data_IF_045436152697
#
_entry.id   IF_045436152697
#
_cell.length_a   1.000
_cell.length_b   1.000
_cell.length_c   1.000
_cell.angle_alpha   90.00
_cell.angle_beta   90.00
_cell.angle_gamma   90.00
#
_symmetry.space_group_name_H-M   'P 1'
#
loop_
_entity.id
_entity.type
_entity.pdbx_description
1 polymer ?
#
# COMPACT_ATOMS: atom_id res chain seq x y z
N UNK A 1 -21.05 20.76 5.04
CA UNK A 1 -19.98 19.62 4.91
C UNK A 1 -20.39 18.54 4.74
N UNK A 2 -20.82 17.77 3.46
CA UNK A 2 -21.57 16.96 3.52
C UNK A 2 -20.60 15.08 3.47
N UNK A 3 -20.98 14.58 4.18
CA UNK A 3 -20.21 13.33 4.53
C UNK A 3 -20.97 12.82 3.89
N UNK A 4 -20.04 11.71 2.59
CA UNK A 4 -20.15 10.72 1.97
C UNK A 4 -20.30 9.47 2.75
N UNK A 5 -21.67 8.92 2.90
CA UNK A 5 -21.47 7.33 3.77
C UNK A 5 -21.37 6.40 1.93
N UNK A 6 -19.89 5.86 2.10
CA UNK A 6 -19.87 4.87 1.54
C UNK A 6 -20.38 3.19 1.94
N UNK A 7 -21.47 2.78 0.79
CA UNK A 7 -21.92 1.10 0.80
C UNK A 7 -21.67 0.19 -0.37
N UNK A 8 -20.74 -0.77 0.02
CA UNK A 8 -20.25 -1.17 -1.44
C UNK A 8 -21.51 -2.53 -1.82
N UNK A 9 -21.66 -2.44 -2.83
CA UNK A 9 -22.49 -2.90 -3.59
C UNK A 9 -21.61 -4.63 -3.52
N UNK A 10 -22.18 -5.84 -3.74
CA UNK A 10 -21.51 -6.82 -3.85
C UNK A 10 -22.31 -7.28 -4.99
N UNK A 11 -21.58 -7.25 -6.38
CA UNK A 11 -21.97 -7.80 -7.08
C UNK A 11 -20.82 -9.12 -7.33
N UNK A 12 -20.98 -10.09 -7.24
CA UNK A 12 -20.03 -11.68 -7.60
C UNK A 12 -19.96 -11.86 -8.86
N UNK A 13 -18.79 -11.28 -9.50
CA UNK A 13 -18.59 -12.04 -10.70
C UNK A 13 -18.39 -13.40 -10.78
N UNK A 14 -18.97 -14.59 -10.90
CA UNK A 14 -19.41 -15.82 -11.23
C UNK A 14 -17.94 -15.93 -12.66
N UNK A 15 -16.77 -16.43 -12.26
CA UNK A 15 -15.77 -16.73 -13.76
C UNK A 15 -16.34 -18.06 -14.16
N UNK A 16 -17.02 -18.12 -15.72
CA UNK A 16 -17.42 -19.34 -15.92
C UNK A 16 -16.17 -19.60 -16.56
N UNK A 17 -15.55 -20.79 -16.37
CA UNK A 17 -14.33 -22.13 -16.91
C UNK A 17 -15.14 -22.68 -18.23
N UNK A 18 -14.91 -22.47 -18.91
CA UNK A 18 -14.93 -23.16 -20.49
C UNK A 18 -14.21 -24.47 -20.43
N UNK A 19 -14.66 -25.32 -19.85
CA UNK A 19 -13.27 -26.85 -20.01
C UNK A 19 -13.60 -26.75 -21.55
N UNK A 20 -12.28 -26.93 -22.41
CA UNK A 20 -12.38 -27.85 -23.86
C UNK A 20 -12.06 -29.05 -23.64
N UNK A 21 -12.63 -29.81 -24.30
CA UNK A 21 -12.68 -31.63 -23.90
C UNK A 21 -11.26 -31.78 -25.10
N UNK A 22 -10.93 -32.71 -25.08
CA UNK A 22 -9.92 -33.75 -25.86
C UNK A 22 -10.56 -34.40 -26.80
N UNK A 23 -9.26 -34.37 -28.07
CA UNK A 23 -9.52 -35.07 -29.04
C UNK A 23 -9.30 -36.29 -28.96
N UNK A 24 -9.65 -37.47 -29.58
CA UNK A 24 -9.40 -38.82 -29.76
C UNK A 24 -9.00 -39.28 -30.98
N UNK A 25 -7.76 -39.87 -30.66
CA UNK A 25 -6.72 -40.56 -32.02
C UNK A 25 -7.68 -41.70 -32.61
N UNK A 26 -7.63 -41.65 -34.33
CA UNK A 26 -7.92 -42.23 -34.81
C UNK A 26 -6.69 -42.82 -35.73
N UNK A 27 -6.21 -44.12 -35.95
CA UNK A 27 -5.51 -45.01 -36.60
C UNK A 27 -6.24 -44.92 -37.95
N UNK A 28 -5.23 -45.04 -39.26
CA UNK A 28 -6.04 -45.83 -40.04
C UNK A 28 -4.43 -46.15 -41.27
N UNK A 29 -4.20 -47.59 -41.75
CA UNK A 29 -3.32 -47.68 -42.63
C UNK A 29 -3.46 -47.41 -43.77
N UNK A 30 -2.73 -47.22 -44.56
CA UNK A 30 -2.08 -47.66 -45.97
C UNK A 30 -2.36 -47.59 -47.30
N UNK A 31 -2.70 -47.84 -48.59
CA UNK A 31 -1.34 -47.64 -49.16
C UNK A 31 -1.04 -46.72 -50.86
N UNK A 32 0.02 -46.72 -51.02
CA UNK A 32 0.99 -46.69 -52.43
C UNK A 32 0.40 -45.63 -53.54
N UNK A 33 0.98 -45.01 -53.84
CA UNK A 33 1.18 -44.80 -55.59
C UNK A 33 1.21 -43.17 -56.09
N UNK A 34 1.78 -42.90 -56.85
CA UNK A 34 2.26 -41.88 -57.33
C UNK A 34 2.77 -40.38 -57.13
N UNK A 35 4.26 -40.18 -57.24
CA UNK A 35 4.99 -39.31 -57.69
C UNK A 35 4.40 -37.80 -58.78
N UNK A 36 4.57 -37.22 -57.85
CA UNK A 36 4.39 -36.16 -58.53
C UNK A 36 5.23 -34.86 -57.94
N UNK A 37 6.44 -35.07 -59.03
CA UNK A 37 7.49 -33.51 -58.35
C UNK A 37 6.60 -32.02 -58.74
N UNK A 38 6.25 -31.79 -57.48
CA UNK A 38 5.98 -30.45 -57.33
C UNK A 38 7.28 -29.56 -56.99
N UNK A 39 7.64 -28.59 -57.86
CA UNK A 39 8.59 -27.79 -57.57
C UNK A 39 8.38 -26.83 -56.41
N UNK A 40 8.69 -26.73 -55.52
CA UNK A 40 8.40 -26.03 -54.37
C UNK A 40 9.18 -24.52 -54.52
N UNK A 41 8.20 -23.87 -55.52
CA UNK A 41 8.63 -22.17 -55.19
C UNK A 41 9.07 -21.71 -53.93
N UNK A 42 9.94 -21.43 -53.34
CA UNK A 42 10.08 -21.16 -52.30
C UNK A 42 9.53 -19.29 -52.11
N UNK A 43 8.17 -19.32 -51.71
CA UNK A 43 7.66 -18.09 -51.50
C UNK A 43 8.22 -17.72 -50.27
N UNK A 44 9.43 -16.70 -50.32
CA UNK A 44 9.95 -16.32 -49.51
C UNK A 44 8.79 -14.86 -49.25
N UNK A 45 8.21 -15.82 -47.85
CA UNK A 45 7.60 -14.45 -47.12
C UNK A 45 8.34 -13.10 -47.20
N UNK A 46 8.47 -11.99 -47.51
CA UNK A 46 8.43 -10.89 -46.99
C UNK A 46 8.28 -10.83 -45.90
N UNK A 47 9.02 -10.31 -44.56
CA UNK A 47 8.56 -9.47 -43.84
C UNK A 47 7.40 -8.40 -43.96
N UNK A 48 6.87 -7.91 -43.14
CA UNK A 48 6.28 -6.70 -43.53
C UNK A 48 6.69 -5.91 -43.06
N UNK A 49 7.25 -5.05 -44.20
CA UNK A 49 7.58 -3.61 -43.92
C UNK A 49 7.31 -3.05 -42.50
N UNK A 50 8.07 -2.85 -41.54
CA UNK A 50 8.26 -2.06 -40.34
C UNK A 50 7.30 -0.86 -40.22
N UNK A 51 6.13 -1.11 -39.97
CA UNK A 51 5.31 0.49 -39.92
C UNK A 51 6.13 1.12 -39.31
N UNK A 52 6.68 2.21 -39.79
CA UNK A 52 8.00 3.61 -39.10
C UNK A 52 6.84 4.61 -38.84
N UNK A 53 6.40 3.71 -37.44
CA UNK A 53 6.09 5.37 -36.44
C UNK A 53 6.85 6.48 -36.38
N UNK A 54 5.79 7.39 -36.61
CA UNK A 54 6.36 8.61 -36.29
C UNK A 54 6.87 9.40 -34.58
N UNK A 55 7.24 9.46 -34.07
CA UNK A 55 7.56 9.55 -32.57
C UNK A 55 6.51 10.30 -32.00
N UNK A 56 6.62 11.91 -32.95
CA UNK A 56 5.52 12.91 -32.36
C UNK A 56 4.38 12.68 -32.46
N UNK A 57 3.76 11.50 -33.57
CA UNK A 57 2.41 11.40 -33.73
C UNK A 57 2.12 10.25 -32.78
N UNK A 58 2.93 9.48 -32.19
CA UNK A 58 2.69 8.31 -31.15
C UNK A 58 2.49 9.13 -29.74
N UNK A 59 3.77 9.94 -29.31
CA UNK A 59 3.12 10.60 -28.55
C UNK A 59 1.83 11.60 -27.75
N UNK A 60 1.44 11.79 -29.14
CA UNK A 60 0.05 12.95 -29.10
C UNK A 60 -0.95 11.69 -28.98
N UNK A 61 -0.92 10.48 -29.95
CA UNK A 61 -1.73 9.58 -29.59
C UNK A 61 -1.55 9.09 -28.37
N UNK A 62 -0.38 9.04 -27.56
CA UNK A 62 -0.59 8.37 -25.96
C UNK A 62 -0.94 9.18 -24.76
N UNK A 63 -0.58 11.06 -25.44
CA UNK A 63 -0.93 11.88 -24.45
C UNK A 63 -2.40 11.85 -24.61
N UNK A 64 -3.22 11.95 -25.72
CA UNK A 64 -4.84 11.60 -25.41
C UNK A 64 -5.56 9.92 -24.79
N UNK A 65 -4.68 8.60 -24.72
CA UNK A 65 -4.93 7.94 -24.08
C UNK A 65 -4.89 8.29 -22.62
N UNK A 66 -3.57 8.54 -22.21
CA UNK A 66 -3.15 8.75 -20.52
C UNK A 66 -4.14 9.90 -19.92
N UNK A 67 -4.55 11.05 -20.74
CA UNK A 67 -5.21 11.93 -20.07
C UNK A 67 -7.28 11.20 -20.05
N UNK A 68 -7.33 10.33 -21.26
CA UNK A 68 -8.36 9.74 -20.87
C UNK A 68 -8.30 9.04 -20.20
N UNK A 69 -7.48 7.95 -19.54
CA UNK A 69 -7.78 7.30 -18.64
C UNK A 69 -7.34 7.53 -17.34
N UNK A 70 -6.67 8.68 -17.06
CA UNK A 70 -6.46 9.09 -15.80
C UNK A 70 -7.60 10.32 -15.33
N UNK A 71 -8.68 10.85 -16.29
CA UNK A 71 -9.80 11.13 -15.65
C UNK A 71 -10.94 10.01 -15.60
N UNK A 72 -10.75 8.34 -15.28
CA UNK A 72 -11.78 7.37 -15.23
C UNK A 72 -11.15 7.35 -13.91
N UNK A 73 -9.87 7.39 -13.36
CA UNK A 73 -9.57 7.02 -11.91
C UNK A 73 -10.27 7.29 -11.02
N UNK A 74 -11.37 8.64 -10.82
CA UNK A 74 -11.96 9.44 -10.28
C UNK A 74 -13.21 8.31 -9.87
N UNK A 75 -13.46 7.34 -10.42
CA UNK A 75 -14.35 6.34 -10.45
C UNK A 75 -13.89 5.11 -10.10
N UNK A 76 -12.49 5.03 -9.59
CA UNK A 76 -11.81 3.90 -9.23
C UNK A 76 -11.48 3.71 -7.71
N UNK A 77 -11.35 2.49 -7.44
CA UNK A 77 -10.86 2.52 -5.57
C UNK A 77 -10.18 1.12 -5.50
N UNK A 78 -9.20 1.29 -5.43
CA UNK A 78 -8.10 -0.23 -5.00
C UNK A 78 -7.63 -0.36 -3.23
N UNK A 79 -6.71 -1.27 -3.39
CA UNK A 79 -6.12 -1.85 -2.20
C UNK A 79 -4.99 -1.33 -2.74
N UNK A 80 -3.98 -0.91 -2.02
CA UNK A 80 -2.94 -0.07 -2.20
C UNK A 80 -1.58 -1.38 -0.94
N UNK A 81 -0.88 -2.01 -1.83
CA UNK A 81 -0.01 -2.37 -0.90
C UNK A 81 1.37 -1.81 -0.67
N UNK A 82 1.74 -1.36 0.43
CA UNK A 82 3.74 -0.80 0.57
C UNK A 82 4.21 -1.97 1.02
N UNK A 83 4.98 -2.33 0.43
CA UNK A 83 6.24 -2.72 1.66
C UNK A 83 7.44 -1.85 1.57
N UNK A 84 7.67 -1.40 2.59
CA UNK A 84 8.93 -0.38 2.74
C UNK A 84 10.78 -1.19 3.45
N UNK A 85 11.43 -1.16 2.71
CA UNK A 85 12.58 -1.42 3.19
C UNK A 85 13.53 -0.50 3.37
N UNK A 86 14.75 -0.43 4.58
CA UNK A 86 15.08 0.67 5.28
C UNK A 86 16.39 -0.03 4.79
N UNK A 87 17.61 0.63 4.38
CA UNK A 87 18.66 0.35 4.54
C UNK A 87 19.48 1.74 5.37
N UNK A 88 20.89 1.01 6.41
CA UNK A 88 21.65 1.82 6.42
C UNK A 88 23.19 1.73 5.97
N UNK A 89 24.00 2.32 5.79
CA UNK A 89 25.45 1.95 5.74
C UNK A 89 25.79 1.00 6.73
N UNK A 90 26.58 -0.03 6.01
CA UNK A 90 27.12 -0.91 7.13
C UNK A 90 28.28 -0.17 7.84
N UNK A 91 28.47 -0.83 9.07
CA UNK A 91 29.36 -0.41 10.29
C UNK A 91 30.53 -0.31 9.58
N UNK A 92 30.98 -1.52 8.69
CA UNK A 92 32.75 -2.14 8.77
C UNK A 92 33.39 -1.07 7.94
N UNK A 93 32.57 0.17 7.27
CA UNK A 93 32.87 1.42 6.23
C UNK A 93 33.29 2.30 7.29
N UNK A 94 32.40 2.75 8.46
CA UNK A 94 32.48 3.34 9.21
C UNK A 94 33.89 3.59 10.10
N UNK A 95 34.88 2.78 10.36
CA UNK A 95 35.15 2.37 11.41
C UNK A 95 36.77 2.60 11.14
N UNK A 96 37.01 3.23 9.60
CA UNK A 96 38.22 3.92 9.52
C UNK A 96 37.66 5.11 9.22
N UNK A 97 36.77 5.78 9.39
CA UNK A 97 36.14 7.52 8.90
C UNK A 97 36.20 8.16 10.10
N UNK A 98 36.35 7.80 11.25
CA UNK A 98 36.07 8.53 12.79
C UNK A 98 36.83 9.32 12.46
N UNK A 99 36.80 10.32 11.69
CA UNK A 99 36.98 12.06 11.54
C UNK A 99 36.26 12.80 11.33
N UNK A 100 35.11 12.94 11.54
CA UNK A 100 34.14 13.79 11.11
C UNK A 100 32.72 13.65 11.98
N UNK A 101 31.73 14.72 12.58
CA UNK A 101 30.85 14.64 12.36
C UNK A 101 29.79 14.09 11.06
N UNK A 102 29.30 13.09 10.67
CA UNK A 102 28.44 12.68 9.55
C UNK A 102 27.50 13.86 9.01
N UNK A 103 28.28 14.52 8.58
CA UNK A 103 27.58 16.33 8.14
C UNK A 103 26.05 15.70 7.16
N UNK A 104 24.75 15.69 8.11
CA UNK A 104 23.44 15.80 7.50
C UNK A 104 24.09 16.94 6.14
N UNK A 105 24.60 16.63 5.40
CA UNK A 105 24.26 16.36 3.91
C UNK A 105 24.11 15.76 2.68
N UNK A 106 23.62 16.56 1.83
CA UNK A 106 23.34 16.17 0.51
C UNK A 106 24.37 15.64 -0.67
N UNK A 107 25.66 16.76 -0.37
CA UNK A 107 27.01 16.84 -1.20
C UNK A 107 27.35 15.53 -1.31
N UNK A 108 27.49 15.17 -2.61
CA UNK A 108 28.53 13.92 -3.04
C UNK A 108 27.51 12.64 -2.83
N UNK A 109 26.36 12.50 -2.23
CA UNK A 109 25.46 11.41 -1.97
C UNK A 109 25.27 10.68 -2.93
N UNK A 110 24.94 9.51 -3.05
CA UNK A 110 24.65 8.98 -4.35
C UNK A 110 23.60 7.26 -4.40
N UNK A 111 22.49 7.50 -4.87
CA UNK A 111 22.15 5.79 -4.68
C UNK A 111 22.61 4.93 -4.62
N UNK A 112 23.58 3.87 -3.74
CA UNK A 112 24.16 3.01 -3.90
C UNK A 112 25.61 3.36 -3.88
N UNK A 113 25.97 4.55 -4.20
CA UNK A 113 27.31 5.22 -3.82
C UNK A 113 27.99 5.68 -2.62
N UNK A 114 27.39 4.94 -1.41
CA UNK A 114 27.86 5.33 -0.30
C UNK A 114 28.65 4.12 0.19
N UNK A 115 29.06 3.11 -0.12
CA UNK A 115 29.24 1.53 0.24
C UNK A 115 28.23 0.91 0.51
N UNK A 116 28.52 -0.27 1.28
CA UNK A 116 27.25 -1.62 1.43
C UNK A 116 26.80 -1.22 2.36
N UNK A 117 25.42 -1.67 1.96
CA UNK A 117 24.22 -1.27 2.60
C UNK A 117 23.82 -2.20 3.36
N UNK A 118 23.41 -2.28 4.66
CA UNK A 118 22.59 -3.41 5.06
C UNK A 118 21.15 -3.16 5.35
N UNK A 119 20.31 -4.36 5.34
CA UNK A 119 18.88 -4.09 5.59
C UNK A 119 18.49 -3.83 7.07
N UNK A 120 17.72 -3.23 7.68
CA UNK A 120 17.78 -3.15 8.72
C UNK A 120 16.34 -3.78 9.51
N UNK A 121 15.58 -3.03 8.51
CA UNK A 121 13.74 -2.84 8.72
C UNK A 121 13.16 -3.18 7.77
N UNK A 122 11.93 -4.27 7.48
CA UNK A 122 10.70 -4.33 6.68
C UNK A 122 9.79 -3.66 7.67
N UNK A 123 8.93 -3.03 6.62
CA UNK A 123 7.54 -3.09 7.08
C UNK A 123 6.48 -3.34 5.87
N UNK A 124 5.04 -3.59 5.85
CA UNK A 124 4.11 -3.58 4.97
C UNK A 124 3.12 -2.68 5.77
N UNK A 125 2.43 -1.67 5.09
CA UNK A 125 1.35 -1.27 4.71
C UNK A 125 0.16 -1.51 3.94
N UNK A 126 -1.37 -1.21 4.29
CA UNK A 126 -2.33 -1.77 3.45
C UNK A 126 -3.52 -0.87 3.40
N UNK A 127 -3.76 -0.32 2.94
CA UNK A 127 -4.32 1.22 1.93
C UNK A 127 -5.54 1.16 1.16
N UNK A 128 -6.94 1.94 1.45
CA UNK A 128 -8.01 1.97 0.20
C UNK A 128 -6.95 3.06 0.15
N UNK A 129 -6.76 3.27 -1.59
CA UNK A 129 -7.00 4.40 -2.09
C UNK A 129 -7.55 4.80 -3.21
N UNK A 130 -8.48 6.49 -3.65
CA UNK A 130 -8.76 6.42 -4.56
C UNK A 130 -8.42 8.12 -4.91
N UNK A 131 -8.93 8.20 -6.31
CA UNK A 131 -8.61 9.63 -6.55
C UNK A 131 -9.80 10.68 -6.26
N UNK A 132 -9.92 11.89 -5.38
CA UNK A 132 -10.47 13.12 -5.52
C UNK A 132 -10.16 14.27 -6.22
N UNK A 133 -10.78 15.02 -7.06
CA UNK A 133 -10.44 16.05 -7.80
C UNK A 133 -9.11 15.71 -8.30
N UNK A 134 -7.92 16.29 -8.11
CA UNK A 134 -6.62 15.91 -8.06
C UNK A 134 -6.06 15.41 -7.53
N UNK A 135 -6.35 15.12 -6.43
CA UNK A 135 -5.78 14.30 -4.92
C UNK A 135 -6.39 12.78 -4.74
N UNK A 136 -4.90 12.27 -4.65
CA UNK A 136 -5.60 10.73 -4.02
C UNK A 136 -5.63 11.08 -2.20
N UNK A 137 -6.65 9.88 -2.02
CA UNK A 137 -7.33 9.96 -0.94
C UNK A 137 -7.17 8.66 -0.10
N UNK A 138 -7.37 8.25 0.66
CA UNK A 138 -6.47 6.93 1.66
C UNK A 138 -7.25 7.07 3.13
N UNK A 139 -8.01 5.82 3.03
CA UNK A 139 -7.84 5.06 4.12
C UNK A 139 -7.19 3.62 4.75
N UNK A 140 -7.23 3.51 6.02
CA UNK A 140 -7.09 1.77 6.15
C UNK A 140 -7.65 1.12 5.27
N UNK A 141 -7.40 -0.07 5.18
CA UNK A 141 -8.04 -1.31 4.54
C UNK A 141 -9.12 -1.56 5.15
N UNK A 142 -10.07 -2.09 4.28
CA UNK A 142 -11.56 -2.37 5.38
C UNK A 142 -12.15 -1.61 6.02
N UNK A 143 -11.78 -0.14 5.68
CA UNK A 143 -12.58 0.98 6.34
C UNK A 143 -13.75 1.22 5.43
N UNK A 144 -15.01 1.60 6.18
CA UNK A 144 -16.46 1.31 5.81
C UNK A 144 -15.92 3.22 4.68
N UNK A 145 -15.33 3.81 4.60
CA UNK A 145 -15.12 5.45 4.39
C UNK A 145 -13.70 5.73 4.22
N UNK A 146 -13.43 6.91 3.23
CA UNK A 146 -12.17 7.31 3.40
C UNK A 146 -11.89 7.92 3.92
N UNK A 147 -10.68 8.26 5.03
CA UNK A 147 -10.59 9.13 6.32
C UNK A 147 -10.16 10.45 5.38
N UNK A 148 -10.69 11.41 6.40
CA UNK A 148 -10.94 12.98 6.00
C UNK A 148 -9.44 13.73 6.27
N UNK A 149 -8.78 12.77 6.86
CA UNK A 149 -7.02 13.38 7.25
C UNK A 149 -6.14 12.85 5.78
N UNK A 150 -4.97 13.75 6.40
CA UNK A 150 -4.18 13.19 4.90
C UNK A 150 -3.36 11.98 5.55
N UNK A 151 -2.94 11.32 4.43
CA UNK A 151 -2.10 9.74 4.54
C UNK A 151 -1.24 10.09 5.67
N UNK A 152 -0.57 11.32 5.77
CA UNK A 152 0.70 11.39 6.57
C UNK A 152 0.59 11.30 8.28
N UNK A 153 -1.09 11.47 8.45
CA UNK A 153 -1.53 11.73 9.54
C UNK A 153 -2.14 10.11 10.03
N UNK A 154 -2.41 9.24 9.06
CA UNK A 154 -3.17 7.90 9.15
C UNK A 154 -1.59 7.50 9.21
N UNK A 155 -1.06 7.22 8.53
CA UNK A 155 0.75 6.99 8.68
C UNK A 155 1.31 7.45 9.70
N UNK A 156 1.52 6.88 10.98
CA UNK A 156 2.37 7.57 11.71
C UNK A 156 4.00 7.49 11.73
N UNK A 157 4.58 6.61 10.26
CA UNK A 157 5.67 6.37 10.42
C UNK A 157 6.41 6.19 9.15
N UNK A 158 7.69 6.37 9.02
CA UNK A 158 8.27 6.09 7.30
C UNK A 158 8.13 6.87 6.29
N UNK A 159 8.28 6.96 5.25
CA UNK A 159 8.06 7.76 3.89
C UNK A 159 6.50 7.00 3.48
N UNK A 160 5.98 8.07 3.12
CA UNK A 160 4.79 7.50 2.56
C UNK A 160 4.97 8.68 1.04
N UNK A 161 4.49 7.72 -0.23
CA UNK A 161 4.29 8.84 -1.63
C UNK A 161 3.27 8.47 -1.98
N UNK A 162 2.84 9.72 -2.42
CA UNK A 162 1.72 9.92 -2.99
C UNK A 162 1.55 10.14 -4.82
N UNK A 163 0.28 9.92 -5.41
CA UNK A 163 0.90 10.22 -6.85
C UNK A 163 0.69 8.71 -8.11
N UNK A 164 1.42 7.88 -6.90
CA UNK A 164 1.18 6.22 -7.52
C UNK A 164 0.48 5.51 -8.20
N UNK A 165 -1.14 6.18 -7.69
CA UNK A 165 -2.07 5.84 -8.35
C UNK A 165 -2.45 6.68 -9.26
N UNK A 166 -1.87 7.64 -10.03
CA UNK A 166 -1.83 7.73 -11.39
C UNK A 166 -1.46 9.92 -11.26
N UNK A 167 -1.70 10.29 -10.23
CA UNK A 167 -1.67 12.00 -10.39
C UNK A 167 -0.56 12.49 -10.44
N UNK A 168 0.73 12.18 -10.97
CA UNK A 168 1.66 12.64 -11.38
C UNK A 168 1.58 12.37 -13.03
N UNK A 169 0.52 11.90 -13.85
CA UNK A 169 0.85 11.63 -14.89
C UNK A 169 0.34 13.34 -15.55
N UNK A 170 -0.41 13.74 -15.54
CA UNK A 170 -1.39 14.94 -15.97
C UNK A 170 0.17 16.04 -15.93
N UNK A 171 1.05 16.03 -14.73
CA UNK A 171 2.26 17.07 -14.61
C UNK A 171 3.29 16.44 -15.69
N UNK A 172 3.24 15.55 -16.39
CA UNK A 172 4.43 15.19 -17.01
C UNK A 172 3.74 15.15 -18.64
N UNK A 173 2.39 14.86 -18.79
CA UNK A 173 1.53 14.64 -20.25
C UNK A 173 0.54 15.65 -20.86
N UNK A 174 0.42 16.89 -19.83
CA UNK A 174 -0.63 17.86 -20.02
C UNK A 174 0.06 19.37 -19.88
N UNK A 175 1.09 19.14 -18.88
CA UNK A 175 1.87 20.21 -18.41
C UNK A 175 2.65 20.91 -19.21
N UNK A 176 2.02 22.45 -19.90
CA UNK A 176 3.22 23.07 -21.17
C UNK A 176 4.62 23.64 -20.33
N UNK A 177 4.58 23.44 -19.39
CA UNK A 177 6.40 23.61 -18.95
C UNK A 177 7.10 22.41 -18.96
N UNK A 178 6.36 20.98 -19.07
CA UNK A 178 7.20 20.01 -19.61
C UNK A 178 7.68 20.09 -20.26
N UNK A 179 9.38 19.30 -20.69
CA UNK A 179 9.74 19.38 -21.56
C UNK A 179 9.82 18.19 -22.37
N UNK A 180 9.39 17.42 -23.59
CA UNK A 180 9.93 16.06 -24.09
C UNK A 180 10.58 16.06 -25.03
N UNK A 181 11.55 14.81 -25.00
CA UNK A 181 12.17 14.57 -26.31
C UNK A 181 12.78 13.30 -26.72
N UNK A 182 12.64 12.94 -27.76
CA UNK A 182 12.57 11.49 -27.97
C UNK A 182 14.00 11.28 -28.45
N UNK A 183 14.23 9.70 -27.44
CA UNK A 183 15.54 9.35 -26.92
C UNK A 183 16.00 8.18 -28.04
N UNK A 184 14.53 7.25 -28.32
CA UNK A 184 15.37 6.12 -29.66
C UNK A 184 14.29 4.85 -29.43
N UNK A 185 14.29 4.22 -29.67
CA UNK A 185 13.61 2.97 -29.62
C UNK A 185 14.05 1.56 -29.10
N UNK A 186 13.80 1.07 -28.73
CA UNK A 186 13.78 -0.46 -28.26
C UNK A 186 13.33 -1.60 -28.07
N UNK A 187 13.89 -2.90 -28.57
CA UNK A 187 12.78 -3.97 -28.83
C UNK A 187 12.86 -4.92 -27.54
N UNK A 188 11.56 -4.57 -26.39
CA UNK A 188 11.56 -5.41 -25.38
C UNK A 188 10.12 -6.82 -25.90
N UNK A 189 10.39 -7.89 -24.97
CA UNK A 189 9.93 -9.05 -25.12
C UNK A 189 8.22 -8.94 -25.82
N UNK A 190 7.39 -7.72 -25.29
CA UNK A 190 6.52 -7.03 -25.55
C UNK A 190 6.32 -6.46 -27.00
N UNK A 191 7.43 -6.00 -27.34
CA UNK A 191 7.19 -5.30 -28.66
C UNK A 191 7.95 -4.29 -28.96
N UNK A 192 8.37 -3.19 -29.87
CA UNK A 192 9.00 -2.35 -30.09
C UNK A 192 8.03 -1.10 -28.94
N UNK A 193 8.77 -0.28 -28.53
CA UNK A 193 9.00 0.67 -27.42
C UNK A 193 9.49 2.12 -27.88
N UNK A 194 9.03 3.08 -28.02
CA UNK A 194 9.60 4.04 -28.05
C UNK A 194 10.05 5.10 -26.21
N UNK A 195 10.97 5.09 -26.52
CA UNK A 195 11.84 6.20 -25.28
C UNK A 195 11.67 7.67 -25.64
N UNK A 196 11.73 8.16 -24.40
CA UNK A 196 11.35 9.73 -24.54
C UNK A 196 11.81 10.15 -23.08
N UNK A 197 12.62 11.57 -23.01
CA UNK A 197 13.07 12.03 -22.26
C UNK A 197 12.13 12.96 -21.88
N UNK A 198 12.31 13.47 -20.05
CA UNK A 198 11.50 14.41 -20.09
C UNK A 198 12.39 15.28 -18.79
N UNK A 199 11.52 16.76 -18.47
CA UNK A 199 12.23 17.21 -17.54
C UNK A 199 10.90 18.27 -17.53
N UNK A 200 10.74 18.29 -16.19
CA UNK A 200 9.17 18.94 -15.35
C UNK A 200 10.30 20.68 -14.40
N UNK A 201 10.37 21.45 -14.78
CA UNK A 201 11.30 22.53 -14.10
C UNK A 201 10.34 22.76 -12.98
N UNK A 202 11.32 23.17 -11.68
CA UNK A 202 10.43 23.53 -10.04
C UNK A 202 8.98 24.17 -10.11
N UNK A 203 9.47 25.48 -11.55
CA UNK A 203 8.26 26.35 -11.28
C UNK A 203 7.14 25.82 -12.33
N UNK A 204 7.42 24.86 -12.87
CA UNK A 204 5.97 24.21 -13.35
C UNK A 204 5.40 22.75 -12.77
N UNK A 205 6.41 22.13 -11.64
CA UNK A 205 5.93 21.44 -10.95
C UNK A 205 4.93 21.13 -10.15
N UNK A 206 4.15 20.17 -9.48
CA UNK A 206 3.69 20.32 -8.27
C UNK A 206 4.01 18.76 -7.64
N UNK A 207 5.34 19.06 -8.13
CA UNK A 207 5.66 17.53 -6.55
C UNK A 207 6.34 18.08 -5.32
N UNK A 208 6.03 17.52 -4.54
CA UNK A 208 6.77 18.08 -3.33
C UNK A 208 7.08 16.98 -2.60
N UNK A 209 8.20 17.33 -1.75
CA UNK A 209 9.03 16.54 -0.80
C UNK A 209 9.65 17.22 0.26
N UNK A 210 9.67 15.84 1.27
CA UNK A 210 9.55 17.03 2.62
C UNK A 210 9.05 16.10 3.09
N UNK A 211 9.47 16.92 4.65
CA UNK A 211 8.52 15.65 6.05
C UNK A 211 7.70 17.22 6.80
N UNK A 212 6.56 16.49 7.46
CA UNK A 212 5.34 17.23 7.92
C UNK A 212 5.21 18.59 7.88
N UNK A 213 6.23 19.19 8.35
CA UNK A 213 6.88 20.99 8.73
C UNK A 213 7.29 21.19 7.42
N UNK A 214 8.16 20.16 6.25
CA UNK A 214 9.00 21.45 5.32
C UNK A 214 9.15 21.00 4.22
N UNK A 215 7.76 21.34 3.31
CA UNK A 215 7.78 20.71 2.03
C UNK A 215 8.01 21.52 1.58
N UNK A 216 8.84 20.90 0.37
CA UNK A 216 9.63 21.84 -0.75
C UNK A 216 9.19 21.11 -2.01
N UNK A 217 8.29 22.28 -3.10
CA UNK A 217 8.19 21.74 -4.37
C UNK A 217 9.84 22.10 -5.13
N UNK A 218 10.06 20.79 -5.98
CA UNK A 218 11.28 20.33 -6.54
C UNK A 218 11.17 20.17 -7.83
N UNK A 219 12.07 20.01 -8.65
CA UNK A 219 12.00 20.09 -10.43
C UNK A 219 12.53 18.46 -10.25
N UNK A 220 11.90 18.13 -11.30
CA UNK A 220 12.14 16.58 -11.61
C UNK A 220 12.36 16.29 -13.22
N UNK A 221 12.91 15.32 -13.84
CA UNK A 221 13.40 14.63 -14.81
C UNK A 221 13.07 13.24 -14.93
N UNK A 222 13.52 12.87 -15.74
CA UNK A 222 13.65 11.27 -16.10
C UNK A 222 13.02 10.58 -17.93
N UNK A 223 12.50 9.31 -17.91
CA UNK A 223 12.34 8.98 -19.13
C UNK A 223 11.02 7.95 -19.14
N UNK A 224 10.19 7.26 -20.24
CA UNK A 224 8.94 7.08 -20.29
C UNK A 224 8.85 6.08 -21.55
N UNK A 225 8.47 5.41 -21.65
CA UNK A 225 8.19 4.41 -22.84
C UNK A 225 6.84 3.92 -23.14
N UNK A 226 6.24 3.88 -24.26
CA UNK A 226 5.45 3.85 -25.00
C UNK A 226 5.22 2.41 -26.14
N UNK A 227 4.42 1.75 -25.81
CA UNK A 227 4.24 0.76 -26.99
C UNK A 227 3.75 1.51 -28.35
N UNK A 228 4.85 1.15 -29.29
CA UNK A 228 4.42 1.44 -30.72
C UNK A 228 3.12 1.17 -31.01
N UNK A 229 2.71 0.20 -31.40
CA UNK A 229 1.78 -0.46 -31.62
C UNK A 229 0.06 0.14 -30.89
N UNK A 230 0.29 0.12 -29.88
CA UNK A 230 -1.17 0.47 -28.81
C UNK A 230 -1.07 2.11 -28.53
N UNK A 231 0.19 2.69 -28.60
CA UNK A 231 0.67 4.17 -27.87
C UNK A 231 -0.01 4.39 -26.60
N UNK A 232 0.81 2.89 -25.63
CA UNK A 232 0.06 2.52 -24.11
C UNK A 232 1.53 2.61 -23.32
N UNK A 233 1.24 3.49 -22.00
CA UNK A 233 2.26 3.78 -21.27
C UNK A 233 3.23 2.22 -20.64
N UNK A 234 4.08 2.02 -20.78
CA UNK A 234 4.50 1.38 -20.63
C UNK A 234 5.57 0.90 -19.16
N UNK A 235 6.16 2.47 -19.01
CA UNK A 235 6.94 2.61 -17.82
C UNK A 235 7.42 3.89 -18.11
N UNK A 236 7.22 4.41 -16.64
CA UNK A 236 7.76 6.11 -16.29
C UNK A 236 9.46 5.53 -15.00
N UNK A 237 10.22 6.53 -15.41
CA UNK A 237 11.23 6.49 -14.68
C UNK A 237 11.41 7.84 -13.81
N UNK A 238 11.26 8.60 -13.08
CA UNK A 238 11.33 9.95 -12.38
C UNK A 238 12.75 9.91 -11.60
N UNK A 239 13.25 11.20 -11.45
CA UNK A 239 14.01 11.22 -10.44
C UNK A 239 14.18 12.84 -10.23
N UNK A 240 14.12 13.17 -8.82
CA UNK A 240 14.33 14.80 -8.22
C UNK A 240 15.39 15.33 -8.52
N UNK A 241 15.50 16.48 -8.53
CA UNK A 241 16.64 16.85 -8.25
C UNK A 241 17.27 16.89 -7.06
N UNK A 242 18.25 17.66 -6.72
CA UNK A 242 19.13 17.22 -5.20
C UNK A 242 18.21 18.56 -4.68
N UNK A 243 17.63 17.74 -3.28
CA UNK A 243 16.85 18.49 -2.31
C UNK A 243 17.30 19.55 -0.90
N UNK A 244 17.39 20.34 -0.69
CA UNK A 244 17.85 20.95 0.43
C UNK A 244 17.85 20.56 1.81
N UNK A 245 18.69 20.37 2.74
CA UNK A 245 18.62 19.28 3.71
C UNK A 245 17.81 19.60 4.58
N UNK A 246 17.25 20.71 4.81
CA UNK A 246 15.92 20.94 5.35
C UNK A 246 14.73 20.09 4.97
N UNK A 247 14.50 19.09 3.48
CA UNK A 247 13.32 18.38 2.88
C UNK A 247 13.74 17.03 3.81
N UNK A 248 14.63 16.65 4.60
CA UNK A 248 15.07 15.76 5.28
C UNK A 248 15.44 14.57 4.45
N UNK A 249 15.28 14.49 3.19
CA UNK A 249 16.05 13.91 2.06
C UNK A 249 16.95 14.13 1.09
N UNK A 250 17.83 13.81 -0.05
CA UNK A 250 18.54 14.32 -0.43
C UNK A 250 17.99 14.32 -1.90
N UNK A 251 17.47 13.07 -2.33
CA UNK A 251 16.39 12.67 -3.72
C UNK A 251 16.18 11.85 -3.45
N UNK A 252 14.94 11.69 -4.25
CA UNK A 252 13.69 10.66 -4.29
C UNK A 252 13.73 9.89 -5.96
N UNK A 253 14.09 8.55 -6.27
CA UNK A 253 14.03 8.29 -7.61
C UNK A 253 12.78 7.08 -7.84
N UNK A 254 12.06 7.32 -8.85
CA UNK A 254 10.65 6.55 -8.74
C UNK A 254 10.34 5.92 -10.14
N UNK A 255 10.21 4.58 -10.40
CA UNK A 255 9.50 3.74 -11.36
C UNK A 255 8.38 3.06 -10.92
N UNK A 256 7.69 3.35 -12.65
CA UNK A 256 6.47 2.91 -12.23
C UNK A 256 6.29 1.87 -13.56
N UNK A 257 5.98 0.94 -13.73
CA UNK A 257 5.78 -0.43 -14.65
C UNK A 257 4.06 -0.05 -14.88
N UNK A 258 3.61 0.26 -16.07
CA UNK A 258 2.23 0.53 -16.12
C UNK A 258 1.53 -0.64 -17.03
N UNK A 259 -0.11 -1.32 -16.68
CA UNK A 259 -0.74 -1.81 -17.60
C UNK A 259 -1.87 -1.12 -17.39
N UNK A 260 -2.69 -2.03 -18.43
CA UNK A 260 -4.02 -1.42 -18.52
C UNK A 260 -5.25 -2.99 -17.53
N UNK A 261 -6.30 -2.39 -16.58
CA UNK A 261 -6.78 -3.27 -16.32
C UNK A 261 -8.11 -3.10 -16.66
N UNK A 262 -8.71 -4.17 -16.85
CA UNK A 262 -10.38 -3.76 -17.07
C UNK A 262 -11.33 -3.73 -15.86
N UNK A 263 -11.63 -2.71 -15.38
CA UNK A 263 -12.42 -2.68 -14.36
C UNK A 263 -13.79 -2.04 -14.38
N UNK A 264 -15.03 -3.57 -13.96
CA UNK A 264 -16.22 -3.22 -14.69
C UNK A 264 -16.45 -2.96 -16.68
N UNK A 265 -16.72 -2.07 -16.87
CA UNK A 265 -16.89 -2.13 -18.77
C UNK A 265 -15.81 -1.38 -18.98
N UNK A 266 -14.67 -0.36 -17.94
CA UNK A 266 -14.39 0.52 -18.19
C UNK A 266 -12.38 0.09 -18.31
N UNK A 267 -11.64 0.40 -19.30
CA UNK A 267 -10.30 0.33 -19.10
C UNK A 267 -9.56 1.26 -18.16
N UNK A 268 -8.52 1.39 -17.12
CA UNK A 268 -7.61 1.99 -16.43
C UNK A 268 -6.31 2.06 -16.33
N UNK A 269 -5.39 2.84 -16.50
CA UNK A 269 -4.01 2.83 -16.15
C UNK A 269 -3.66 2.52 -15.17
N UNK A 270 -3.34 1.45 -14.31
CA UNK A 270 -2.82 1.39 -12.69
C UNK A 270 -1.19 0.62 -13.15
N UNK A 271 -0.63 1.53 -11.96
CA UNK A 271 0.81 0.60 -12.15
C UNK A 271 0.44 -0.78 -12.11
N UNK A 272 1.02 -1.73 -12.43
CA UNK A 272 1.29 -2.64 -12.22
C UNK A 272 1.77 -2.86 -10.90
N UNK A 273 3.18 -2.11 -10.75
CA UNK A 273 4.56 -2.23 -9.64
C UNK A 273 5.01 -0.87 -9.55
N UNK A 274 4.70 -0.13 -8.64
CA UNK A 274 5.74 1.17 -8.60
C UNK A 274 6.90 1.15 -7.42
N UNK A 275 8.20 1.54 -7.56
CA UNK A 275 9.46 1.42 -7.05
C UNK A 275 9.48 2.73 -6.64
N UNK A 276 9.82 3.75 -5.13
CA UNK A 276 10.18 4.52 -5.10
C UNK A 276 11.35 4.14 -3.64
N UNK A 277 12.35 4.82 -4.48
CA UNK A 277 13.78 4.44 -3.55
C UNK A 277 13.95 6.01 -2.72
N UNK A 278 14.13 6.30 -1.67
CA UNK A 278 14.68 7.68 -1.19
C UNK A 278 16.23 7.81 -0.26
N UNK A 279 17.02 8.67 -0.38
CA UNK A 279 18.26 9.09 0.00
C UNK A 279 18.25 9.69 0.94
N UNK A 280 18.52 9.36 2.15
CA UNK A 280 18.52 10.66 3.13
C UNK A 280 19.89 11.53 3.21
N UNK A 281 20.61 12.50 4.10
CA UNK A 281 21.69 12.98 4.73
C UNK A 281 22.34 12.40 5.15
N UNK A 282 21.99 11.31 6.08
CA UNK A 282 22.57 10.33 6.97
C UNK A 282 23.16 9.00 5.46
N UNK A 283 22.96 9.10 3.98
CA UNK A 283 23.62 8.32 3.52
C UNK A 283 22.46 6.43 3.51
N UNK A 284 21.50 6.78 4.33
CA UNK A 284 20.07 5.86 4.64
C UNK A 284 19.59 6.03 3.66
N UNK A 285 19.16 4.82 2.69
CA UNK A 285 18.05 4.43 1.73
C UNK A 285 16.83 3.94 2.20
N UNK A 286 16.09 4.41 1.56
CA UNK A 286 14.54 3.51 1.79
C UNK A 286 14.11 3.01 0.40
N UNK A 287 13.20 1.57 0.69
CA UNK A 287 13.11 1.39 -1.01
C UNK A 287 11.83 1.26 -0.54
N UNK A 288 10.07 1.83 -1.53
CA UNK A 288 9.29 1.06 -1.16
C UNK A 288 9.21 1.03 -2.36
N UNK A 289 7.89 -0.41 -2.39
CA UNK A 289 7.44 -1.39 -3.52
C UNK A 289 6.08 -1.16 -3.27
N UNK A 290 5.38 -1.10 -4.51
CA UNK A 290 3.89 -0.65 -4.41
C UNK A 290 2.96 -1.06 -5.29
N UNK A 291 2.18 -2.03 -4.89
CA UNK A 291 1.38 -2.81 -5.78
C UNK A 291 -0.33 -2.58 -5.30
N UNK A 292 -0.94 -2.43 -6.54
CA UNK A 292 -2.42 -2.21 -6.61
C UNK A 292 -3.26 -3.56 -6.81
N UNK A 293 -4.34 -4.00 -6.17
CA UNK A 293 -5.06 -5.30 -6.10
C UNK A 293 -7.01 -4.51 -5.25
N UNK A 294 -7.47 -5.76 -5.73
CA UNK A 294 -9.23 -5.15 -5.53
C UNK A 294 -9.54 -4.48 -6.13
N UNK A 295 -9.13 -4.06 -7.04
CA UNK A 295 -9.17 -2.28 -7.74
C UNK A 295 -10.80 -2.35 -8.11
N UNK A 296 -12.17 -1.66 -8.03
CA UNK A 296 -13.28 -1.65 -8.68
C UNK A 296 -13.73 -0.66 -8.48
N UNK A 297 -14.72 0.01 -9.38
CA UNK A 297 -15.45 1.04 -9.97
C UNK A 297 -16.15 1.34 -8.64
N UNK A 298 -16.37 3.17 -8.81
CA UNK A 298 -16.92 3.08 -7.06
C UNK A 298 -17.92 4.17 -7.81
N UNK A 299 -18.92 3.96 -7.62
CA UNK A 299 -20.24 4.37 -7.82
C UNK A 299 -21.15 5.45 -6.54
N UNK A 300 -20.68 6.66 -6.51
CA UNK A 300 -21.15 7.78 -5.27
C UNK A 300 -22.89 7.54 -5.17
N UNK A 301 -23.68 6.77 -4.96
CA UNK A 301 -25.06 7.01 -4.63
C UNK A 301 -25.18 8.50 -3.44
N UNK A 302 -25.53 9.47 -3.68
CA UNK A 302 -26.27 10.21 -2.91
C UNK A 302 -27.53 10.01 -2.88
N UNK A 303 -27.88 9.26 -1.13
CA UNK A 303 -29.17 9.35 -0.93
C UNK A 303 -29.21 10.23 -0.39
N UNK A 304 -30.36 10.98 0.05
CA UNK A 304 -30.79 12.23 1.23
C UNK A 304 -31.67 11.77 1.52
N UNK A 305 -31.62 10.84 2.76
CA UNK A 305 -32.44 10.26 3.35
C UNK A 305 -32.87 11.63 4.58
N UNK A 306 -34.27 11.99 4.05
CA UNK A 306 -34.89 13.01 5.02
C UNK A 306 -35.48 11.57 6.70
N UNK A 307 -34.31 11.86 7.41
CA UNK A 307 -34.59 10.80 8.61
C UNK A 307 -36.28 11.25 9.41
N UNK A 308 -37.41 10.93 9.00
CA UNK A 308 -38.79 11.39 9.59
C UNK A 308 -38.57 10.49 10.87
N UNK A 309 -38.59 11.37 12.02
CA UNK A 309 -37.85 10.51 13.65
C UNK A 309 -39.55 9.57 13.65
N UNK A 310 -38.85 8.43 13.47
CA UNK A 310 -39.39 7.21 13.72
C UNK A 310 -39.29 6.70 15.62
N UNK A 311 -40.72 6.73 15.73
CA UNK A 311 -41.10 6.35 17.05
C UNK A 311 -39.87 5.85 17.91
N UNK A 312 -39.54 5.74 18.90
CA UNK A 312 -38.26 4.71 19.63
C UNK A 312 -39.11 3.39 20.00
N UNK A 313 -38.16 2.10 18.92
CA UNK A 313 -38.45 0.67 19.74
C UNK A 313 -38.09 1.08 20.75
N UNK A 314 -39.48 0.30 21.61
CA UNK A 314 -39.41 -0.10 23.11
C UNK A 314 -38.52 -1.30 23.23
N UNK A 315 -36.79 -0.89 23.66
CA UNK A 315 -36.05 -1.87 24.17
C UNK A 315 -36.22 -2.71 25.01
N UNK A 316 -36.45 -4.00 24.81
CA UNK A 316 -36.33 -5.00 26.16
C UNK A 316 -35.42 -4.55 27.01
N UNK A 317 -35.54 -4.75 28.58
CA UNK A 317 -34.64 -4.56 29.53
C UNK A 317 -33.86 -5.66 29.93
N UNK A 318 -32.15 -5.89 28.91
CA UNK A 318 -31.72 -6.90 29.53
C UNK A 318 -30.31 -6.91 28.66
N UNK A 319 -29.56 -6.10 29.27
CA UNK A 319 -28.18 -6.06 29.06
C UNK A 319 -27.62 -5.31 28.30
N UNK A 320 -27.28 -3.74 28.26
CA UNK A 320 -27.69 -2.42 27.67
C UNK A 320 -26.28 -2.27 27.88
N UNK A 321 -25.02 -2.46 27.15
CA UNK A 321 -23.96 -2.33 26.90
C UNK A 321 -23.75 -0.79 26.84
N UNK A 322 -22.76 -0.33 28.35
CA UNK A 322 -22.68 0.94 28.48
C UNK A 322 -22.55 1.74 26.91
N UNK A 323 -23.03 3.22 26.65
CA UNK A 323 -22.32 3.65 25.37
C UNK A 323 -20.84 4.10 25.06
N UNK A 324 -20.36 3.96 26.49
CA UNK A 324 -19.01 3.55 26.51
C UNK A 324 -18.51 3.41 27.75
N UNK A 325 -17.33 2.21 27.85
CA UNK A 325 -17.36 1.36 28.73
C UNK A 325 -16.33 2.27 30.14
N UNK A 326 -16.58 2.23 31.42
CA UNK A 326 -15.15 2.33 32.70
C UNK A 326 -13.99 2.49 32.26
N UNK A 327 -13.24 3.31 31.91
CA UNK A 327 -12.06 2.93 32.52
C UNK A 327 -11.67 2.15 33.41
N UNK A 328 -10.56 1.57 33.35
CA UNK A 328 -9.95 -0.03 34.57
C UNK A 328 -10.52 -1.26 34.47
N UNK A 329 -11.24 -1.33 33.35
CA UNK A 329 -12.02 -2.79 33.23
C UNK A 329 -10.98 -3.62 32.78
N UNK A 330 -10.41 -4.81 33.14
CA UNK A 330 -9.83 -5.87 32.65
C UNK A 330 -10.75 -6.55 31.49
N UNK A 331 -10.18 -6.85 30.60
CA UNK A 331 -10.55 -7.61 29.23
C UNK A 331 -9.75 -8.92 28.90
N UNK A 332 -10.19 -9.70 28.74
CA UNK A 332 -9.35 -11.47 27.94
C UNK A 332 -9.66 -11.49 27.18
N UNK A 333 -9.22 -11.02 25.80
CA UNK A 333 -9.47 -11.21 24.44
C UNK A 333 -8.51 -12.08 23.98
N UNK A 334 -9.25 -12.95 22.81
CA UNK A 334 -8.79 -14.32 22.40
C UNK A 334 -8.83 -13.63 20.49
N UNK A 335 -7.33 -13.64 19.69
CA UNK A 335 -7.99 -13.56 18.61
C UNK A 335 -8.57 -14.42 17.83
N UNK A 336 -9.72 -14.16 16.47
CA UNK A 336 -10.02 -14.85 16.31
C UNK A 336 -9.93 -15.25 14.92
N UNK A 337 -8.96 -14.71 14.52
CA UNK A 337 -7.68 -15.13 13.24
C UNK A 337 -6.56 -15.50 13.56
N UNK A 338 -5.66 -15.87 12.96
CA UNK A 338 -4.66 -16.02 12.74
C UNK A 338 -3.63 -15.21 12.23
N UNK A 339 -2.30 -13.85 13.03
CA UNK A 339 -1.75 -13.48 12.24
C UNK A 339 -0.51 -13.81 11.58
N UNK A 340 -0.43 -13.92 10.44
CA UNK A 340 1.22 -14.04 9.96
C UNK A 340 2.07 -13.05 9.02
N UNK A 341 3.08 -12.81 9.77
CA UNK A 341 3.96 -11.38 9.61
C UNK A 341 4.15 -11.69 8.05
N UNK A 342 4.35 -12.80 7.64
CA UNK A 342 5.12 -12.86 6.07
C UNK A 342 3.99 -12.16 5.15
N UNK A 343 2.61 -12.15 5.28
CA UNK A 343 1.40 -11.43 4.76
C UNK A 343 0.90 -10.34 4.96
N UNK A 344 1.09 -10.20 6.44
CA UNK A 344 0.21 -9.36 7.26
C UNK A 344 0.88 -7.73 6.83
N UNK A 345 -0.26 -7.10 7.32
CA UNK A 345 0.06 -5.73 6.66
C UNK A 345 -0.35 -4.47 7.98
N UNK A 346 0.03 -3.23 8.29
CA UNK A 346 -0.25 -2.04 8.90
C UNK A 346 -1.93 -1.98 7.81
N UNK A 347 -2.87 -1.94 8.82
CA UNK A 347 -4.04 -1.71 8.13
C UNK A 347 -5.41 -2.95 8.14
N UNK A 348 -4.54 -3.71 7.98
CA UNK A 348 -5.33 -5.41 8.20
C UNK A 348 -6.47 -4.95 9.42
N UNK A 349 -7.59 -5.11 9.18
CA UNK A 349 -8.66 -5.69 10.06
C UNK A 349 -8.17 -6.62 11.08
N UNK A 350 -8.76 -6.85 12.40
CA UNK A 350 -8.19 -7.90 13.33
C UNK A 350 -9.60 -8.05 14.29
N UNK A 351 -9.64 -8.79 14.64
CA UNK A 351 -11.22 -9.19 15.78
C UNK A 351 -10.82 -10.57 16.75
N UNK A 352 -11.16 -9.59 17.87
CA UNK A 352 -11.01 -10.66 18.95
C UNK A 352 -12.32 -11.40 20.09
N UNK A 353 -12.39 -12.40 20.18
CA UNK A 353 -13.34 -12.22 21.02
C UNK A 353 -13.16 -12.38 22.84
N UNK A 354 -14.33 -11.80 23.66
CA UNK A 354 -14.14 -11.59 24.66
C UNK A 354 -14.35 -12.85 25.35
N UNK A 355 -13.29 -13.40 26.11
CA UNK A 355 -13.31 -14.90 26.77
C UNK A 355 -13.81 -15.02 28.04
N UNK A 356 -14.06 -13.80 28.61
CA UNK A 356 -14.96 -13.64 30.03
C UNK A 356 -16.01 -13.09 30.27
N UNK A 357 -16.61 -13.18 30.47
CA UNK A 357 -18.12 -11.86 30.82
C UNK A 357 -17.29 -10.99 31.79
N UNK A 358 -17.07 -9.63 31.78
CA UNK A 358 -16.52 -8.52 32.62
C UNK A 358 -18.16 -7.87 33.49
N UNK A 359 -17.51 -7.77 34.54
CA UNK A 359 -18.83 -7.11 35.48
C UNK A 359 -17.98 -5.55 35.72
N UNK A 360 -19.11 -5.04 36.40
CA UNK A 360 -19.00 -3.31 36.68
C UNK A 360 -18.34 -3.72 38.21
N UNK A 361 -17.33 -2.63 38.64
CA UNK A 361 -16.79 -3.07 39.97
C UNK A 361 -18.21 -2.95 40.88
N UNK A 362 -17.87 -3.82 42.07
CA UNK A 362 -18.70 -3.68 43.27
C UNK A 362 -20.34 -3.57 42.93
N UNK A 363 -20.37 -4.56 41.69
CA UNK A 363 -21.49 -5.12 41.15
C UNK A 363 -21.41 -6.07 40.26
N UNK A 364 -22.61 -7.03 40.29
CA UNK A 364 -22.85 -8.21 39.36
C UNK A 364 -23.74 -7.85 38.34
N UNK A 365 -23.50 -6.67 37.64
CA UNK A 365 -23.94 -6.44 36.11
C UNK A 365 -22.49 -6.81 35.16
N UNK A 366 -23.21 -7.37 34.39
CA UNK A 366 -22.33 -7.90 33.08
C UNK A 366 -22.87 -6.37 32.50
N UNK A 367 -21.40 -6.02 32.32
CA UNK A 367 -21.02 -4.61 31.38
C UNK A 367 -20.37 -4.99 29.98
N UNK A 368 -19.94 -6.54 29.81
CA UNK A 368 -19.40 -6.98 28.75
C UNK A 368 -20.10 -8.58 28.77
N UNK A 369 -20.63 -8.91 28.19
CA UNK A 369 -20.71 -10.46 27.88
C UNK A 369 -19.67 -11.00 27.36
N UNK A 370 -19.58 -12.66 27.90
CA UNK A 370 -18.92 -13.37 26.99
C UNK A 370 -19.09 -13.61 25.79
N UNK A 371 -18.09 -13.84 24.71
CA UNK A 371 -18.25 -13.77 23.13
C UNK A 371 -18.37 -12.50 22.99
N UNK A 372 -18.90 -11.41 23.29
CA UNK A 372 -18.36 -10.18 22.57
C UNK A 372 -17.30 -9.98 21.78
N UNK A 373 -17.37 -9.24 20.52
CA UNK A 373 -16.10 -9.12 19.64
C UNK A 373 -15.92 -7.94 19.71
N UNK A 374 -14.39 -8.18 19.74
CA UNK A 374 -13.75 -6.42 19.97
C UNK A 374 -13.12 -6.71 18.43
N UNK A 375 -13.30 -5.52 17.61
CA UNK A 375 -13.00 -5.24 16.29
C UNK A 375 -11.73 -3.83 16.29
N UNK A 376 -11.18 -4.27 15.97
CA UNK A 376 -9.69 -3.23 15.37
C UNK A 376 -8.63 -3.63 14.38
N UNK A 377 -7.65 -3.09 14.56
CA UNK A 377 -6.36 -3.33 12.66
C UNK A 377 -5.03 -3.49 13.70
N UNK A 378 -4.19 -3.90 12.68
CA UNK A 378 -3.09 -3.99 12.85
C UNK A 378 -2.30 -2.41 12.29
N UNK A 379 -1.93 -1.70 13.31
CA UNK A 379 -1.23 -0.23 13.36
C UNK A 379 0.13 -0.62 12.91
N UNK A 380 1.03 -1.28 12.74
CA UNK A 380 2.61 -1.57 12.66
C UNK A 380 2.42 -3.51 12.69
N UNK A 381 3.28 -3.45 11.52
CA UNK A 381 4.04 -4.85 10.83
C UNK A 381 5.43 -4.77 10.76
N UNK A 382 6.34 -5.06 11.29
CA UNK A 382 7.48 -4.88 11.43
C UNK A 382 8.24 -5.92 11.27
N UNK A 383 9.40 -6.42 10.26
CA UNK A 383 10.47 -7.56 10.40
C UNK A 383 11.73 -6.31 10.76
N UNK A 384 12.05 -6.56 11.70
CA UNK A 384 13.63 -5.82 12.17
C UNK A 384 14.87 -6.87 12.29
N UNK A 385 15.66 -6.93 11.44
CA UNK A 385 16.97 -7.45 10.91
C UNK A 385 18.04 -8.08 11.94
N UNK A 386 18.42 -6.92 12.31
CA UNK A 386 19.22 -7.34 13.46
C UNK A 386 18.79 -7.62 14.29
N UNK A 387 17.73 -7.42 15.34
CA UNK A 387 17.25 -8.15 16.36
C UNK A 387 16.51 -9.65 15.98
N UNK A 388 16.45 -9.68 14.65
CA UNK A 388 15.81 -11.14 14.09
C UNK A 388 14.39 -11.22 14.89
N UNK A 389 13.21 -10.27 14.68
CA UNK A 389 11.94 -10.22 14.92
C UNK A 389 11.30 -9.64 14.47
N UNK A 390 9.79 -10.35 14.73
CA UNK A 390 8.79 -9.51 13.80
C UNK A 390 7.86 -7.85 15.06
N UNK A 391 7.58 -7.26 15.10
CA UNK A 391 6.98 -6.49 15.84
C UNK A 391 5.43 -6.14 14.98
N UNK A 392 4.40 -6.57 15.58
CA UNK A 392 2.97 -6.36 15.38
C UNK A 392 2.58 -5.58 16.73
N UNK A 393 1.89 -4.01 16.10
CA UNK A 393 1.30 -3.56 16.68
C UNK A 393 -0.51 -3.72 16.97
N UNK A 394 -1.51 -3.98 17.36
CA UNK A 394 -2.78 -3.82 17.68
C UNK A 394 -3.33 -3.22 18.42
N UNK A 395 -4.45 -2.56 17.68
CA UNK A 395 -5.18 -1.46 18.47
C UNK A 395 -7.00 -1.74 18.64
N UNK A 396 -7.63 -2.34 19.15
CA UNK A 396 -9.17 -2.22 18.86
C UNK A 396 -9.81 -1.09 19.21
N UNK A 397 -11.01 -0.97 18.69
CA UNK A 397 -11.64 0.76 18.15
C UNK A 397 -12.59 0.28 18.56
N UNK A 398 -13.25 -0.82 18.63
CA UNK A 398 -14.96 -1.01 18.73
C UNK A 398 -15.18 -2.38 19.69
N UNK A 399 -16.18 -2.46 20.27
CA UNK A 399 -16.91 -3.90 20.85
C UNK A 399 -17.99 -3.66 20.07
N UNK A 400 -18.19 -4.83 19.69
CA UNK A 400 -19.92 -5.44 19.24
C UNK A 400 -20.70 -6.90 20.11
N UNK A 401 -21.79 -6.27 20.64
CA UNK A 401 -22.18 -7.38 21.95
C UNK A 401 -23.63 -7.14 21.60
N UNK A 402 -24.03 -8.02 21.63
CA UNK A 402 -26.12 -8.61 21.37
C UNK A 402 -26.25 -7.27 19.86
N UNK A 403 -25.70 -6.97 18.66
CA UNK A 403 -25.90 -6.55 17.35
C UNK A 403 -25.75 -4.68 18.15
N UNK A 404 -25.26 -4.46 18.72
CA UNK A 404 -25.00 -2.57 19.41
C UNK A 404 -22.93 -2.59 19.60
N UNK A 405 -22.86 -1.89 18.71
CA UNK A 405 -21.44 -1.56 18.44
C UNK A 405 -21.24 -0.03 19.22
N UNK A 406 -20.06 -0.44 20.37
CA UNK A 406 -19.50 0.65 20.66
C UNK A 406 -18.04 0.92 20.89
N UNK A 407 -17.55 2.20 21.08
CA UNK A 407 -16.22 2.64 20.72
C UNK A 407 -15.51 1.95 22.21
N UNK A 408 -13.95 1.63 21.82
CA UNK A 408 -13.46 0.71 22.60
C UNK A 408 -11.81 1.42 22.62
N UNK A 409 -11.56 2.21 23.86
CA UNK A 409 -10.06 2.07 24.13
C UNK A 409 -9.28 1.18 24.78
N UNK A 410 -8.71 0.49 24.46
CA UNK A 410 -7.94 -0.47 25.23
C UNK A 410 -6.42 -0.21 25.12
N UNK A 411 -5.54 -0.30 26.60
CA UNK A 411 -4.24 -0.83 26.42
C UNK A 411 -4.10 -2.42 26.65
N UNK A 412 -3.00 -2.14 26.56
CA UNK A 412 -2.22 -3.62 27.00
C UNK A 412 -1.80 -3.76 28.60
N UNK A 413 -2.08 -4.85 28.74
CA UNK A 413 -1.84 -5.20 30.23
C UNK A 413 -0.79 -5.48 30.43
N UNK A 414 0.55 -4.97 31.04
CA UNK A 414 1.80 -5.32 30.67
C UNK A 414 2.30 -6.45 31.86
N UNK A 415 1.30 -6.38 32.65
CA UNK A 415 1.61 -7.33 33.95
C UNK A 415 1.54 -8.80 34.15
N UNK A 416 1.42 -9.03 33.01
CA UNK A 416 1.30 -10.60 32.78
C UNK A 416 2.21 -11.22 31.97
N UNK A 417 2.82 -11.56 32.54
CA UNK A 417 4.09 -12.72 31.62
C UNK A 417 3.40 -13.79 30.78
N UNK A 418 3.46 -13.13 29.04
CA UNK A 418 3.24 -14.10 27.83
C UNK A 418 3.33 -15.36 28.19
N UNK A 419 2.36 -16.19 27.61
CA UNK A 419 2.98 -17.64 27.68
C UNK A 419 4.34 -18.31 26.88
N UNK A 420 5.23 -18.55 26.83
CA UNK A 420 6.21 -18.76 26.46
C UNK A 420 7.14 -18.45 24.93
N UNK A 421 6.05 -17.83 24.32
CA UNK A 421 5.81 -17.65 23.09
C UNK A 421 6.08 -16.11 22.36
N UNK A 422 5.65 -15.42 22.98
CA UNK A 422 5.64 -13.88 23.35
C UNK A 422 6.68 -13.28 24.01
N UNK A 423 7.66 -12.88 24.00
CA UNK A 423 8.77 -11.94 24.74
C UNK A 423 8.42 -10.76 24.97
N UNK A 424 7.84 -9.74 25.55
CA UNK A 424 7.78 -8.32 25.66
C UNK A 424 9.10 -7.76 25.67
N UNK A 425 9.47 -7.02 24.46
CA UNK A 425 10.64 -6.19 24.45
C UNK A 425 10.16 -4.72 25.05
N UNK A 426 11.18 -4.60 26.31
CA UNK A 426 11.07 -3.33 26.38
C UNK A 426 11.88 -2.36 25.83
N UNK A 427 10.97 -1.07 25.01
CA UNK A 427 10.88 -0.40 24.57
C UNK A 427 12.10 0.94 24.66
N UNK A 428 13.38 0.80 24.72
CA UNK A 428 14.65 1.09 25.05
C UNK A 428 15.71 0.58 24.33
N UNK A 429 15.40 0.83 22.79
CA UNK A 429 16.32 0.43 21.50
C UNK A 429 17.41 2.24 22.00
N UNK A 430 18.58 2.46 22.21
CA UNK A 430 19.52 2.99 22.30
C UNK A 430 19.22 3.29 20.55
N UNK A 431 19.69 4.55 19.93
CA UNK A 431 20.34 4.90 18.83
C UNK A 431 20.10 4.17 17.65
N UNK A 432 19.15 4.51 16.55
CA UNK A 432 19.45 3.87 15.68
C UNK A 432 18.11 4.85 14.82
N UNK A 433 18.40 5.86 13.51
CA UNK A 433 17.59 6.19 13.04
C UNK A 433 16.50 5.75 12.33
N UNK A 434 16.73 4.31 12.35
CA UNK A 434 15.51 3.41 11.59
C UNK A 434 14.47 2.43 12.89
N UNK A 435 14.72 2.56 13.80
CA UNK A 435 13.83 2.52 15.15
C UNK A 435 12.36 3.42 14.87
N UNK A 436 11.55 2.97 13.82
CA UNK A 436 10.32 3.45 14.25
C UNK A 436 9.53 3.93 15.85
N UNK A 437 9.26 5.05 15.86
CA UNK A 437 9.12 5.19 16.85
C UNK A 437 7.77 4.18 18.00
N UNK A 438 8.16 3.69 18.66
CA UNK A 438 7.37 3.03 19.34
C UNK A 438 5.42 3.77 19.49
N UNK A 439 4.40 2.90 19.28
CA UNK A 439 3.67 3.97 19.96
C UNK A 439 3.56 4.73 21.10
N UNK A 440 3.40 6.02 21.01
CA UNK A 440 4.08 6.89 22.10
C UNK A 440 3.27 6.51 23.32
N UNK A 441 3.99 6.54 24.69
CA UNK A 441 3.57 6.35 25.69
C UNK A 441 1.96 7.14 26.35
N UNK A 442 1.13 6.40 26.10
CA UNK A 442 -0.34 7.46 26.03
C UNK A 442 -0.90 6.78 24.66
N UNK A 443 -0.44 5.81 23.66
CA UNK A 443 -1.58 5.31 22.48
C UNK A 443 -2.00 3.99 22.78
N UNK A 444 -3.27 4.10 22.94
CA UNK A 444 -4.17 2.55 22.47
C UNK A 444 -3.84 1.50 22.35
N UNK A 445 -3.19 0.84 22.85
CA UNK A 445 -2.90 -0.62 21.41
C UNK A 445 -1.96 -1.73 22.60
N UNK A 446 -1.70 -2.17 21.74
CA UNK A 446 -0.34 -3.46 22.35
C UNK A 446 0.71 -3.90 21.22
N UNK A 447 1.68 -4.05 21.38
CA UNK A 447 2.56 -4.56 20.81
C UNK A 447 3.25 -5.92 20.92
N UNK A 448 3.30 -6.80 20.02
CA UNK A 448 3.11 -8.48 19.72
C UNK A 448 5.07 -8.16 19.33
N UNK A 449 6.09 -9.30 19.76
CA UNK A 449 7.45 -9.53 19.56
C UNK A 449 7.71 -10.72 19.11
N UNK A 450 7.62 -11.27 17.97
CA UNK A 450 8.09 -12.29 17.68
C UNK A 450 9.20 -12.89 17.42
N UNK A 451 10.10 -13.89 17.36
CA UNK A 451 11.66 -14.23 16.55
C UNK A 451 11.02 -14.66 15.20
N UNK A 452 11.49 -14.02 14.38
CA UNK A 452 11.45 -14.14 13.21
C UNK A 452 12.11 -15.59 12.84
N UNK A 453 11.12 -16.49 12.74
CA UNK A 453 11.44 -18.01 11.70
C UNK A 453 10.06 -18.30 11.05
N UNK A 454 10.75 -19.45 10.50
CA UNK A 454 9.86 -19.70 9.49
C UNK A 454 8.26 -20.19 9.84
N UNK A 455 8.12 -20.50 11.06
CA UNK A 455 7.08 -20.65 11.78
C UNK A 455 5.99 -19.67 12.64
N UNK A 456 6.83 -18.71 12.59
CA UNK A 456 6.39 -17.68 13.66
C UNK A 456 5.13 -16.78 13.04
N UNK A 457 3.74 -17.02 13.52
CA UNK A 457 2.64 -16.37 13.29
C UNK A 457 1.74 -16.22 15.01
N UNK A 458 0.74 -15.55 15.34
CA UNK A 458 -0.30 -15.14 16.00
C UNK A 458 -1.35 -16.27 16.21
N UNK A 459 -1.43 -17.52 16.68
CA UNK A 459 -2.57 -18.49 16.83
C UNK A 459 -3.94 -17.64 16.70
N UNK A 460 -4.67 -17.97 15.86
CA UNK A 460 -6.26 -18.00 16.88
C UNK A 460 -6.54 -18.72 17.61
N UNK A 461 -7.15 -17.68 19.04
CA UNK A 461 -7.61 -17.95 19.62
C UNK A 461 -6.59 -17.90 20.88
N UNK A 462 -5.29 -16.89 20.46
CA UNK A 462 -4.29 -16.25 21.16
C UNK A 462 -4.83 -15.79 22.18
N UNK A 463 -4.91 -15.47 23.52
CA UNK A 463 -5.43 -14.90 24.45
C UNK A 463 -4.67 -14.21 25.43
N UNK A 464 -5.17 -12.68 25.13
CA UNK A 464 -4.27 -11.76 25.69
C UNK A 464 -5.08 -10.81 26.52
N UNK A 465 -4.74 -9.70 27.78
CA UNK A 465 -5.30 -9.15 28.66
C UNK A 465 -5.25 -7.75 28.14
N UNK A 466 -5.81 -7.02 28.41
CA UNK A 466 -6.32 -5.44 27.89
C UNK A 466 -6.99 -4.75 29.15
N UNK A 467 -6.54 -3.63 29.03
CA UNK A 467 -7.30 -2.93 29.89
C UNK A 467 -8.12 -1.62 29.28
N UNK A 468 -9.57 -1.25 29.70
CA UNK A 468 -10.02 -0.20 29.38
C UNK A 468 -9.31 1.33 30.04
N UNK A 469 -9.16 2.01 28.97
CA UNK A 469 -9.00 3.47 29.48
C UNK A 469 -9.59 4.15 28.50
N UNK A 470 -9.65 5.75 28.99
CA UNK A 470 -10.61 6.93 28.76
C UNK A 470 -9.88 7.31 27.18
N UNK A 471 -10.76 7.31 26.12
CA UNK A 471 -10.37 7.76 24.53
C UNK A 471 -9.43 9.21 24.61
#
# INVERSE_FOLDING_TARGET
MEQAVYRPARKLCLAKHLMLATIGLASALGPAGFGMIVTASEVRAQAPLGTSYDPSALLDRARKKIGSTTRRLLKCTCLETIERSYYAPSEKVNANVMTENPTNSCDAKEFGGNGPLSLEVKDRLRLGVTVLGDKEIYSWAAASRFDSRSVFQIVSSGPIHMGSFGTYLPDIFENPGTRITFAGKKNEGSGEVFEYTFEVPAKASHYSVGTENAWRITGYHGSFQIYAATAELARLVEETEQLPPEAGMCRTRSRFDYHYMLIGDDEFLIPRESRVDTLSGTANETSSIITFSDCREYTAESSLRFEAEEPAATVKPGSQVPALLPAGLSLTLALSGSIDPATAAAGDAVSAKVSTAVRAPHSNQILVPAGAIAHGRILQMQHQYRSNRFLISIRFDTLEANGVVTPLSLQWDRELKAEKAITQVPLRSRGTEFSLPPPQTGETGGVFSLSATKAAYLPAGLKSKWITVNP
#
